data_IF_772856450863
#
_entry.id   IF_772856450863
#
_cell.length_a   1.000
_cell.length_b   1.000
_cell.length_c   1.000
_cell.angle_alpha   90.00
_cell.angle_beta   90.00
_cell.angle_gamma   90.00
#
_symmetry.space_group_name_H-M   'P 1'
#
loop_
_entity.id
_entity.type
_entity.pdbx_description
1 polymer ?
#
# COMPACT_ATOMS: atom_id res chain seq x y z
N UNK A 1 7.53 -0.84 5.24
CA UNK A 1 7.06 -1.97 5.63
C UNK A 1 5.29 -1.48 6.64
N UNK A 2 4.58 -2.85 6.30
CA UNK A 2 3.19 -2.60 7.28
C UNK A 2 3.05 -3.63 8.16
N UNK A 3 3.12 -3.09 9.37
CA UNK A 3 2.79 -4.56 10.32
C UNK A 3 1.46 -4.57 10.81
N UNK A 4 0.84 -5.70 11.27
CA UNK A 4 0.13 -5.55 12.47
C UNK A 4 0.70 -5.56 13.81
N UNK A 5 0.34 -4.36 14.55
CA UNK A 5 0.42 -4.18 16.11
C UNK A 5 -1.07 -4.05 16.97
N UNK A 6 -0.68 -5.33 17.84
CA UNK A 6 -2.58 -5.19 18.81
C UNK A 6 -3.56 -5.02 17.86
N UNK A 7 -4.58 -3.69 17.60
CA UNK A 7 -5.74 -3.27 17.09
C UNK A 7 -5.63 -2.69 16.22
N UNK A 8 -4.59 -2.12 15.78
CA UNK A 8 -4.09 -0.96 14.43
C UNK A 8 -2.92 -2.09 13.94
N UNK A 9 -2.86 -0.94 12.15
CA UNK A 9 -1.83 -1.41 11.37
C UNK A 9 -0.46 -0.10 11.79
N UNK A 10 0.55 -0.67 11.89
CA UNK A 10 1.84 0.32 12.22
C UNK A 10 2.43 -0.18 10.68
N UNK A 11 3.23 1.31 10.42
CA UNK A 11 4.02 1.35 9.07
C UNK A 11 5.45 1.92 9.92
N UNK A 12 6.19 1.32 8.52
CA UNK A 12 7.87 1.88 8.34
C UNK A 12 8.19 2.72 7.25
N UNK A 13 8.51 3.43 7.46
CA UNK A 13 8.84 4.08 5.97
C UNK A 13 10.77 4.52 6.27
N UNK A 14 11.41 3.72 4.69
CA UNK A 14 12.72 3.73 5.33
C UNK A 14 13.13 3.74 6.35
N UNK A 15 12.14 2.44 7.35
CA UNK A 15 13.28 1.64 8.64
C UNK A 15 12.58 2.33 9.85
N UNK A 16 12.02 3.63 9.38
CA UNK A 16 11.87 4.71 10.71
C UNK A 16 9.95 4.34 10.86
N UNK A 17 9.77 4.10 12.66
CA UNK A 17 8.10 4.13 12.76
C UNK A 17 7.89 6.16 12.12
N UNK A 18 6.25 5.37 11.86
CA UNK A 18 5.69 6.41 11.35
C UNK A 18 4.18 6.41 12.03
N UNK A 19 4.01 7.22 12.74
CA UNK A 19 2.72 7.31 13.40
C UNK A 19 1.72 7.14 12.35
N UNK A 20 0.44 6.66 13.09
CA UNK A 20 -1.02 7.13 11.70
C UNK A 20 -1.45 7.87 11.88
N UNK A 21 -1.40 8.52 12.54
CA UNK A 21 -1.65 10.31 13.16
C UNK A 21 -0.90 11.12 12.36
N UNK A 22 0.10 10.92 11.49
CA UNK A 22 0.58 11.77 10.49
C UNK A 22 -0.05 11.18 8.81
N UNK A 23 -1.04 10.07 8.88
CA UNK A 23 -1.64 10.27 7.37
C UNK A 23 -2.65 11.54 6.99
N UNK A 24 -2.93 11.32 5.48
CA UNK A 24 -1.93 10.93 4.90
C UNK A 24 -0.52 11.30 4.47
N UNK A 25 0.32 9.72 4.63
CA UNK A 25 1.60 10.25 4.31
C UNK A 25 1.81 10.07 2.63
N UNK A 26 2.46 11.48 1.95
CA UNK A 26 2.73 11.97 0.84
C UNK A 26 4.05 11.79 0.65
N UNK A 27 4.85 11.35 0.29
CA UNK A 27 6.21 11.15 -0.58
C UNK A 27 6.75 12.36 -0.62
N UNK A 28 7.91 13.02 -0.69
CA UNK A 28 8.36 13.96 -1.35
C UNK A 28 8.03 14.33 -2.80
N UNK A 29 8.20 13.02 -3.38
CA UNK A 29 8.38 13.18 -4.86
C UNK A 29 6.75 13.14 -5.65
N UNK A 30 5.89 13.19 -4.83
CA UNK A 30 4.35 13.05 -4.77
C UNK A 30 4.29 11.56 -5.38
N UNK A 31 5.02 11.10 -5.23
CA UNK A 31 4.39 9.69 -6.41
C UNK A 31 3.90 8.66 -5.67
N UNK A 32 4.18 8.79 -4.09
CA UNK A 32 3.59 7.74 -3.12
C UNK A 32 2.81 8.42 -2.35
N UNK A 33 1.43 7.81 -1.96
CA UNK A 33 0.71 8.36 -0.82
C UNK A 33 0.00 7.27 -0.07
N UNK A 34 0.29 7.37 1.14
CA UNK A 34 -0.28 5.99 2.31
C UNK A 34 -1.30 6.95 2.81
N UNK A 35 -2.25 6.00 3.02
CA UNK A 35 -3.62 6.59 3.57
C UNK A 35 -4.03 5.81 4.87
N UNK A 36 -4.75 5.49 5.71
CA UNK A 36 -6.23 5.11 6.40
C UNK A 36 -6.95 4.66 5.34
N UNK A 37 -7.69 3.67 5.16
CA UNK A 37 -9.04 3.05 4.90
C UNK A 37 -9.28 2.28 5.37
N UNK A 38 -10.68 2.31 5.88
CA UNK A 38 -11.42 1.32 6.90
C UNK A 38 -10.28 0.93 7.69
N UNK A 39 -10.48 -0.45 8.70
CA UNK A 39 -9.47 -1.01 9.60
C UNK A 39 -7.91 -1.42 9.08
N UNK A 40 -7.69 -0.92 7.79
CA UNK A 40 -6.53 -0.96 7.28
C UNK A 40 -5.68 0.34 6.74
N UNK A 41 -4.64 0.24 5.79
CA UNK A 41 -3.78 1.52 5.30
C UNK A 41 -3.71 0.61 3.57
N UNK A 42 -3.71 2.08 2.72
CA UNK A 42 -3.81 1.56 1.44
C UNK A 42 -2.88 2.24 0.84
N UNK A 43 -1.61 1.89 0.24
CA UNK A 43 -0.55 2.90 -0.63
C UNK A 43 -1.18 2.93 -2.20
N UNK A 44 -1.15 4.11 -2.50
CA UNK A 44 -1.02 4.60 -4.14
C UNK A 44 -0.13 4.96 -4.45
N UNK A 45 0.61 4.28 -5.57
CA UNK A 45 1.46 4.40 -6.28
C UNK A 45 1.64 4.19 -7.67
N UNK A 46 0.49 4.97 -8.31
CA UNK A 46 0.33 4.66 -9.79
C UNK A 46 1.32 4.78 -11.03
N UNK A 47 2.57 5.73 -10.82
CA UNK A 47 3.67 5.95 -11.29
C UNK A 47 4.70 4.77 -11.22
N UNK A 48 4.33 3.69 -10.17
CA UNK A 48 5.10 2.39 -10.23
C UNK A 48 4.17 1.59 -10.42
N UNK A 49 3.22 1.58 -11.39
CA UNK A 49 2.53 0.19 -11.85
C UNK A 49 1.45 -0.12 -10.71
N UNK A 50 1.42 0.47 -9.83
CA UNK A 50 0.40 0.22 -8.19
C UNK A 50 -0.65 0.61 -8.68
N UNK A 51 -2.02 0.90 -8.38
CA UNK A 51 -2.55 1.48 -8.44
C UNK A 51 -3.23 1.65 -6.89
N UNK A 52 -3.44 0.76 -6.01
CA UNK A 52 -3.81 0.39 -4.58
C UNK A 52 -2.58 -0.64 -3.99
N UNK A 53 -2.54 -0.86 -3.03
CA UNK A 53 -1.84 -1.55 -2.04
C UNK A 53 -2.78 -1.72 -0.64
N UNK A 54 -3.73 -2.57 -0.96
CA UNK A 54 -4.52 -2.42 0.21
C UNK A 54 -3.76 -3.33 1.69
N UNK A 55 -3.51 -3.16 3.19
CA UNK A 55 -3.17 -3.96 4.19
C UNK A 55 -4.39 -3.62 5.50
N UNK A 56 -4.83 -5.22 5.74
CA UNK A 56 -5.20 -5.03 7.15
C UNK A 56 -4.64 -6.11 8.05
N UNK A 57 -5.12 -6.47 9.12
CA UNK A 57 -4.13 -7.51 9.98
C UNK A 57 -5.39 -9.30 9.39
N UNK A 58 -6.19 -8.82 8.59
CA UNK A 58 -6.82 -9.83 7.75
C UNK A 58 -6.38 -10.29 6.59
N UNK A 59 -6.01 -9.14 5.79
CA UNK A 59 -6.25 -9.53 4.29
C UNK A 59 -4.75 -8.23 3.85
N UNK A 60 -4.44 -8.89 3.10
CA UNK A 60 -3.49 -7.60 2.05
C UNK A 60 -3.95 -8.10 0.56
N UNK A 61 -4.33 -6.65 0.02
CA UNK A 61 -4.95 -6.97 -1.55
C UNK A 61 -3.90 -5.93 -2.48
N UNK A 62 -3.86 -6.70 -3.56
CA UNK A 62 -2.38 -5.66 -4.67
C UNK A 62 -3.63 -5.67 -6.06
N UNK A 63 -4.07 -4.06 -6.06
CA UNK A 63 -3.96 -3.84 -7.76
C UNK A 63 -3.11 -3.13 -8.10
N UNK A 64 -2.63 -3.50 -9.56
CA UNK A 64 -1.88 -3.45 -10.51
C UNK A 64 -2.41 -2.12 -10.89
N UNK A 65 -1.78 -1.04 -11.43
CA UNK A 65 -2.36 0.19 -12.42
C UNK A 65 -2.73 -0.61 -13.82
N UNK A 66 -3.81 -0.16 -14.49
CA UNK A 66 -4.21 -0.79 -16.14
C UNK A 66 -3.07 -0.89 -17.12
N UNK A 67 -2.08 0.05 -17.02
CA UNK A 67 -0.92 -0.48 -17.98
C UNK A 67 -0.06 -1.36 -17.53
N UNK A 68 0.00 -1.84 -16.12
CA UNK A 68 0.69 -3.24 -15.75
C UNK A 68 0.12 -4.18 -16.23
N UNK A 69 -0.80 -4.20 -16.60
CA UNK A 69 -1.71 -5.73 -17.82
C UNK A 69 -1.24 -6.12 -18.47
N UNK A 70 -0.74 -7.44 -18.43
CA UNK A 70 0.31 -8.07 -19.51
C UNK A 70 2.22 -8.16 -19.10
N UNK A 71 2.00 -7.29 -18.47
CA UNK A 71 3.50 -6.79 -17.92
C UNK A 71 3.99 -7.40 -16.47
N UNK A 72 2.85 -8.29 -15.59
CA UNK A 72 2.90 -8.87 -14.61
C UNK A 72 3.33 -10.45 -14.99
N UNK A 73 3.78 -10.98 -13.88
CA UNK A 73 4.43 -12.54 -14.70
C UNK A 73 4.22 -13.28 -12.32
N UNK A 74 4.02 -14.17 -12.47
CA UNK A 74 3.73 -14.97 -11.36
C UNK A 74 2.28 -14.88 -10.64
N UNK A 75 2.16 -15.24 -9.50
CA UNK A 75 0.94 -15.51 -8.66
C UNK A 75 -0.29 -14.19 -8.49
N UNK A 76 0.39 -13.11 -9.20
CA UNK A 76 -0.50 -11.64 -9.30
C UNK A 76 -0.82 -11.84 -10.48
N UNK A 77 -0.70 -12.40 -11.30
CA UNK A 77 -1.13 -12.73 -12.98
C UNK A 77 -2.80 -12.60 -13.48
N UNK A 78 -2.84 -13.51 -12.22
CA UNK A 78 -4.63 -14.34 -12.34
C UNK A 78 -5.37 -13.24 -11.16
N UNK A 79 -4.89 -12.11 -10.88
CA UNK A 79 -6.46 -11.26 -10.37
C UNK A 79 -6.99 -10.66 -12.11
N UNK A 80 -7.93 -10.86 -12.09
CA UNK A 80 -8.77 -10.27 -13.10
C UNK A 80 -10.42 -9.64 -12.49
#
# INVERSE_FOLDING_TARGET
>A
DLYPSDSVVQMKINGKDVPTTSLPYEHPTGTIVIGQNGDGLSLYAASHGLHEVYFDKNTWKVRAADWMKGQTCGMWERLR
#
